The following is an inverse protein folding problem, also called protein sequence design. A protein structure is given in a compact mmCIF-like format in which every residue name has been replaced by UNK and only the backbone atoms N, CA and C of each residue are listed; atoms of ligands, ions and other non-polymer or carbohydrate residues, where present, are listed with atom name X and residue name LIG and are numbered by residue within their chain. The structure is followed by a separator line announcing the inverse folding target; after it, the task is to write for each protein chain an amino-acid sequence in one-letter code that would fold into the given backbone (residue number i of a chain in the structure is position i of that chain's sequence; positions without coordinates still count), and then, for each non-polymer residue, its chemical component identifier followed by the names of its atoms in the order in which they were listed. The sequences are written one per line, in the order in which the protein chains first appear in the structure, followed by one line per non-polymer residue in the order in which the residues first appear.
data_IF_553674727022
#
_entry.id   IF_553674727022
#
_cell.length_a   1.000
_cell.length_b   1.000
_cell.length_c   1.000
_cell.angle_alpha   90.00
_cell.angle_beta   90.00
_cell.angle_gamma   90.00
#
_symmetry.space_group_name_H-M   'P 1'
#
loop_
_entity.id
_entity.type
_entity.pdbx_description
1 polymer ?
#
# COMPACT_ATOMS: atom_id res chain seq x y z
N UNK A 1 19.55 -24.85 -27.90
CA UNK A 1 19.87 -24.88 -26.59
C UNK A 1 19.53 -23.74 -25.55
N UNK A 2 19.69 -22.59 -26.01
CA UNK A 2 19.74 -21.24 -25.36
C UNK A 2 17.92 -21.10 -24.93
N UNK A 3 17.45 -21.66 -26.21
CA UNK A 3 15.65 -21.56 -25.98
C UNK A 3 15.11 -22.41 -24.61
N UNK A 4 16.05 -23.60 -24.73
CA UNK A 4 15.35 -24.26 -23.11
C UNK A 4 15.62 -23.72 -22.20
N UNK A 5 16.90 -23.17 -22.10
CA UNK A 5 17.36 -22.52 -20.63
C UNK A 5 16.74 -21.34 -20.27
N UNK A 6 16.12 -20.63 -21.29
CA UNK A 6 14.87 -19.85 -21.33
C UNK A 6 13.96 -19.59 -20.61
N UNK A 7 13.10 -21.46 -21.18
CA UNK A 7 12.06 -21.83 -21.14
C UNK A 7 12.16 -22.17 -19.46
N UNK A 8 13.19 -23.06 -19.08
CA UNK A 8 13.17 -23.67 -18.11
C UNK A 8 13.21 -22.73 -17.09
N UNK A 9 13.72 -21.56 -17.15
CA UNK A 9 13.78 -20.38 -16.24
C UNK A 9 12.58 -19.65 -15.72
N UNK A 10 11.97 -19.17 -17.31
CA UNK A 10 10.81 -18.71 -17.29
C UNK A 10 9.42 -20.04 -16.55
N UNK A 11 9.66 -20.68 -16.66
CA UNK A 11 8.49 -21.80 -15.79
C UNK A 11 8.86 -21.93 -14.61
N UNK A 12 10.00 -22.37 -14.16
CA UNK A 12 10.84 -22.43 -12.97
C UNK A 12 10.11 -20.75 -11.59
N UNK A 13 10.55 -19.75 -12.61
CA UNK A 13 9.77 -18.75 -12.50
C UNK A 13 8.80 -18.11 -11.91
N UNK A 14 7.94 -18.47 -12.69
CA UNK A 14 6.55 -18.54 -12.66
C UNK A 14 6.04 -19.47 -11.62
N UNK A 15 6.21 -20.97 -11.47
CA UNK A 15 5.67 -21.68 -10.60
C UNK A 15 6.53 -21.13 -9.05
N UNK A 16 7.86 -20.59 -8.75
CA UNK A 16 8.06 -20.30 -7.35
C UNK A 16 7.51 -18.98 -7.47
N UNK A 17 7.10 -17.95 -8.23
CA UNK A 17 6.40 -17.11 -8.02
C UNK A 17 4.65 -17.30 -7.77
N UNK A 18 4.15 -17.97 -7.79
CA UNK A 18 2.76 -18.72 -7.64
C UNK A 18 2.71 -18.98 -6.61
N UNK A 19 3.70 -20.05 -6.30
CA UNK A 19 3.77 -20.49 -4.77
C UNK A 19 4.24 -19.56 -3.76
N UNK A 20 5.16 -18.38 -3.78
CA UNK A 20 5.21 -17.35 -3.01
C UNK A 20 4.40 -16.55 -2.91
N UNK A 21 2.96 -16.22 -3.74
CA UNK A 21 2.09 -15.77 -3.87
C UNK A 21 0.87 -16.22 -2.85
N UNK A 22 1.03 -17.53 -3.16
CA UNK A 22 0.46 -18.26 -2.00
C UNK A 22 0.50 -18.39 -0.38
N UNK A 23 2.01 -18.41 -0.60
CA UNK A 23 2.57 -18.71 1.09
C UNK A 23 2.58 -17.07 1.59
N UNK A 24 2.27 -16.18 1.31
CA UNK A 24 2.07 -14.45 1.75
C UNK A 24 0.44 -14.47 1.47
N UNK A 25 -0.40 -14.77 0.70
CA UNK A 25 -1.85 -15.05 1.44
C UNK A 25 -2.02 -15.46 2.64
N UNK A 26 -1.66 -16.75 2.64
CA UNK A 26 -1.81 -17.50 4.09
C UNK A 26 -1.09 -16.56 4.94
N UNK A 27 0.14 -15.82 4.77
CA UNK A 27 0.36 -14.97 6.12
C UNK A 27 -0.02 -14.19 6.47
N UNK A 28 -0.94 -13.03 5.27
CA UNK A 28 -1.83 -12.27 5.52
C UNK A 28 -3.27 -12.63 6.20
N UNK A 29 -3.48 -13.88 5.74
CA UNK A 29 -4.75 -14.36 6.65
C UNK A 29 -4.48 -14.21 7.92
N UNK A 30 -3.47 -15.65 8.33
CA UNK A 30 -2.80 -15.44 9.63
C UNK A 30 -3.08 -14.00 10.26
N UNK A 31 -2.44 -13.09 10.04
CA UNK A 31 -2.52 -11.46 10.62
C UNK A 31 -3.72 -10.88 10.70
N UNK A 32 -4.52 -11.51 10.21
CA UNK A 32 -5.71 -11.01 10.27
C UNK A 32 -7.10 -11.76 11.59
N UNK A 33 -6.32 -13.07 11.22
CA UNK A 33 -7.02 -13.79 12.14
C UNK A 33 -6.10 -13.60 14.02
N UNK A 34 -4.85 -13.30 13.84
CA UNK A 34 -4.41 -12.84 14.66
C UNK A 34 -4.91 -11.63 15.33
N UNK A 35 -5.20 -10.87 14.29
CA UNK A 35 -6.07 -9.58 15.07
C UNK A 35 -7.31 -9.41 15.41
N UNK A 36 -8.03 -10.49 14.75
CA UNK A 36 -9.46 -11.11 15.79
C UNK A 36 -9.29 -11.48 16.97
N UNK A 37 -8.52 -12.44 17.12
CA UNK A 37 -8.36 -13.41 18.42
C UNK A 37 -8.03 -12.30 19.16
N UNK A 38 -6.88 -11.55 19.05
CA UNK A 38 -6.87 -10.46 19.88
C UNK A 38 -7.80 -9.48 20.42
N UNK A 39 -8.63 -9.34 19.67
CA UNK A 39 -9.76 -8.16 19.73
C UNK A 39 -10.73 -8.89 20.60
N UNK A 40 -10.89 -9.91 19.98
CA UNK A 40 -12.01 -11.29 20.91
C UNK A 40 -11.65 -11.47 22.36
N UNK A 41 -9.82 -11.20 22.59
CA UNK A 41 -9.78 -11.88 24.37
C UNK A 41 -9.99 -10.38 24.54
N UNK A 42 -9.54 -9.15 23.82
CA UNK A 42 -9.84 -7.77 24.50
C UNK A 42 -11.09 -7.61 25.23
N UNK A 43 -12.30 -7.50 24.29
CA UNK A 43 -13.64 -7.84 24.32
C UNK A 43 -14.53 -8.87 25.36
N UNK A 44 -13.95 -9.60 25.19
CA UNK A 44 -14.45 -10.92 26.60
C UNK A 44 -13.76 -10.03 27.86
N UNK A 45 -12.67 -9.72 28.30
CA UNK A 45 -11.98 -9.30 29.53
C UNK A 45 -12.96 -8.22 29.81
N UNK A 46 -13.19 -7.01 28.58
CA UNK A 46 -13.98 -5.81 29.17
C UNK A 46 -15.26 -5.97 29.11
N UNK A 47 -16.42 -7.18 28.70
CA UNK A 47 -17.40 -7.58 28.75
C UNK A 47 -18.66 -6.73 27.42
N UNK A 48 -17.33 -6.33 26.64
CA UNK A 48 -18.10 -5.72 25.33
C UNK A 48 -18.47 -6.79 24.19
N UNK A 49 -18.46 -7.85 24.49
CA UNK A 49 -18.63 -8.78 23.30
C UNK A 49 -19.60 -9.08 22.59
N UNK A 50 -21.07 -8.00 23.03
CA UNK A 50 -22.12 -6.99 22.60
C UNK A 50 -21.95 -6.14 21.78
N UNK A 51 -20.67 -5.17 22.05
CA UNK A 51 -20.71 -4.00 21.76
C UNK A 51 -21.04 -3.80 20.07
N UNK A 52 -22.25 -3.12 19.62
CA UNK A 52 -22.35 -2.65 18.16
C UNK A 52 -20.91 -2.49 17.28
N UNK A 53 -20.03 -1.75 17.61
CA UNK A 53 -18.75 -1.55 16.79
C UNK A 53 -17.84 -2.50 16.83
N UNK A 54 -17.87 -3.32 17.57
CA UNK A 54 -17.27 -4.67 17.82
C UNK A 54 -17.61 -6.12 17.12
N UNK A 55 -19.05 -5.89 16.92
CA UNK A 55 -19.63 -6.74 16.25
C UNK A 55 -19.49 -6.65 14.42
N UNK A 56 -19.93 -5.38 14.36
CA UNK A 56 -19.59 -4.52 13.01
C UNK A 56 -17.79 -4.82 12.69
N UNK A 57 -16.74 -4.23 13.65
CA UNK A 57 -15.29 -4.63 13.03
C UNK A 57 -15.41 -5.99 12.65
N UNK A 58 -15.63 -7.22 13.65
CA UNK A 58 -15.45 -8.54 13.93
C UNK A 58 -15.89 -9.20 12.24
N UNK A 59 -16.86 -9.03 11.95
CA UNK A 59 -17.69 -8.89 10.49
C UNK A 59 -17.07 -8.47 9.80
N UNK A 60 -15.89 -7.24 9.39
CA UNK A 60 -15.30 -6.71 8.52
C UNK A 60 -14.19 -7.38 8.39
N UNK A 61 -13.69 -7.68 9.50
CA UNK A 61 -12.43 -8.68 9.75
C UNK A 61 -12.24 -10.26 8.98
N UNK A 62 -13.43 -10.75 9.30
CA UNK A 62 -14.25 -11.76 8.83
C UNK A 62 -14.22 -11.94 7.24
N UNK A 63 -15.33 -10.67 6.78
CA UNK A 63 -15.14 -10.61 5.45
C UNK A 63 -13.72 -10.48 4.18
N UNK A 64 -12.85 -9.50 4.90
CA UNK A 64 -11.35 -9.41 4.69
C UNK A 64 -10.51 -10.83 5.09
N UNK A 65 -10.72 -11.62 6.26
CA UNK A 65 -10.07 -12.66 5.77
C UNK A 65 -10.85 -13.57 4.52
N UNK A 66 -11.82 -13.67 4.48
CA UNK A 66 -12.17 -14.69 3.28
C UNK A 66 -11.68 -14.00 1.83
N UNK A 67 -12.00 -12.49 1.58
CA UNK A 67 -11.02 -12.24 0.42
C UNK A 67 -9.88 -11.55 0.38
N UNK A 68 -9.29 -12.27 1.23
CA UNK A 68 -7.59 -12.08 1.40
C UNK A 68 -6.63 -12.70 -0.20
N UNK A 69 -7.64 -13.48 -0.64
CA UNK A 69 -6.75 -14.30 -1.68
C UNK A 69 -7.27 -13.69 -3.21
N UNK A 70 -8.26 -12.97 -3.19
CA UNK A 70 -8.18 -11.73 -4.07
C UNK A 70 -7.95 -10.51 -4.27
N UNK A 71 -7.25 -9.96 -3.22
CA UNK A 71 -6.48 -8.56 -2.73
C UNK A 71 -5.45 -8.89 -3.64
N UNK A 72 -6.05 -8.00 -5.21
CA UNK A 72 -5.02 -8.18 -5.97
C UNK A 72 -4.27 -6.76 -6.27
N UNK A 73 -3.10 -6.42 -7.02
CA UNK A 73 -2.89 -5.39 -7.26
C UNK A 73 -4.08 -4.24 -7.94
N UNK A 74 -4.60 -4.47 -8.72
CA UNK A 74 -6.21 -3.69 -9.28
C UNK A 74 -6.99 -3.46 -8.34
N UNK A 75 -7.41 -4.59 -7.80
CA UNK A 75 -8.46 -4.67 -7.01
C UNK A 75 -8.30 -3.06 -5.86
N UNK A 76 -6.51 -2.91 -5.50
CA UNK A 76 -6.17 -1.85 -4.59
C UNK A 76 -5.79 -0.51 -5.24
N UNK A 77 -5.85 -0.46 -6.46
CA UNK A 77 -5.67 0.47 -7.18
C UNK A 77 -6.73 0.89 -7.41
N UNK A 78 -7.98 0.23 -7.81
CA UNK A 78 -9.16 0.68 -7.81
C UNK A 78 -9.76 1.44 -6.63
N UNK A 79 -9.60 0.37 -5.18
CA UNK A 79 -10.08 0.45 -3.91
C UNK A 79 -9.28 2.11 -4.03
N UNK A 80 -7.86 2.65 -3.83
CA UNK A 80 -7.02 3.70 -3.42
C UNK A 80 -8.06 5.03 -4.59
N UNK A 81 -8.33 4.81 -5.23
CA UNK A 81 -8.56 5.72 -6.44
C UNK A 81 -10.35 6.01 -5.92
N UNK A 82 -11.19 4.94 -5.50
CA UNK A 82 -12.74 5.10 -4.94
C UNK A 82 -12.68 5.25 -3.36
N UNK A 83 -11.28 5.39 -2.47
CA UNK A 83 -11.89 5.20 -1.24
C UNK A 83 -11.32 6.70 -0.52
N UNK A 84 -10.68 7.79 -1.49
CA UNK A 84 -10.84 9.28 -1.02
C UNK A 84 -11.89 9.85 -1.05
N UNK A 85 -12.52 8.95 -2.28
CA UNK A 85 -14.15 10.00 -2.48
C UNK A 85 -15.50 9.12 -1.35
N UNK A 86 -14.93 7.80 -0.80
CA UNK A 86 -16.25 6.90 0.27
C UNK A 86 -15.14 7.48 1.53
N UNK A 87 -15.74 8.06 2.32
CA UNK A 87 -15.22 8.46 3.92
C UNK A 87 -15.26 6.89 4.36
N UNK A 88 -14.93 5.69 4.09
CA UNK A 88 -15.53 4.88 5.24
C UNK A 88 -15.75 5.22 6.45
N UNK A 89 -16.70 4.74 7.59
CA UNK A 89 -17.26 5.13 8.58
C UNK A 89 -16.81 4.21 9.36
N UNK A 90 -15.72 3.63 9.83
CA UNK A 90 -14.65 3.05 11.40
C UNK A 90 -16.53 2.85 12.04
N UNK A 91 -16.27 1.66 12.33
CA UNK A 91 -17.42 1.16 13.34
C UNK A 91 -16.97 1.96 14.70
N UNK A 92 -18.54 2.68 15.27
CA UNK A 92 -18.14 3.34 16.94
C UNK A 92 -18.58 2.02 17.83
N UNK A 93 -17.56 2.29 18.57
CA UNK A 93 -17.97 1.65 19.73
C UNK A 93 -18.69 2.29 20.99
N UNK A 94 -19.05 1.37 22.05
CA UNK A 94 -19.25 2.95 22.98
C UNK A 94 -18.41 2.28 23.95
N UNK A 95 -17.61 1.48 24.25
CA UNK A 95 -16.65 1.23 24.86
C UNK A 95 -15.34 2.07 24.25
N UNK A 96 -14.87 2.95 25.04
CA UNK A 96 -13.44 3.92 24.53
C UNK A 96 -12.70 2.76 24.08
N UNK A 97 -12.26 1.64 25.34
CA UNK A 97 -11.00 1.05 25.30
C UNK A 97 -10.74 0.40 24.26
N UNK A 98 -12.26 -0.44 23.66
CA UNK A 98 -12.59 -1.03 22.50
C UNK A 98 -12.52 -0.10 21.42
N UNK A 99 -13.13 0.99 21.02
CA UNK A 99 -12.52 2.11 19.98
C UNK A 99 -11.06 2.38 19.65
N UNK A 100 -10.66 2.49 20.98
CA UNK A 100 -9.17 2.55 20.56
C UNK A 100 -8.63 1.41 19.93
N UNK A 101 -8.82 0.62 20.19
CA UNK A 101 -7.71 -1.17 19.88
C UNK A 101 -8.81 -1.04 18.14
N UNK A 102 -10.18 -0.97 18.11
CA UNK A 102 -10.23 -0.65 16.82
C UNK A 102 -9.47 -0.48 15.69
N UNK A 103 -9.23 0.98 15.98
CA UNK A 103 -8.66 2.11 15.33
C UNK A 103 -7.13 1.43 15.04
N UNK A 104 -6.19 1.04 16.09
CA UNK A 104 -4.85 0.71 16.70
C UNK A 104 -5.18 -0.77 15.52
N UNK A 105 -5.75 -1.57 15.55
CA UNK A 105 -5.44 -2.42 14.74
C UNK A 105 -6.39 -2.54 13.48
N UNK A 106 -6.74 -1.42 12.94
CA UNK A 106 -7.25 -1.01 11.76
C UNK A 106 -5.88 -0.39 10.70
N UNK A 107 -5.65 0.74 11.43
CA UNK A 107 -4.02 0.77 11.17
C UNK A 107 -2.85 0.32 10.85
N UNK A 108 -2.53 -1.13 12.07
CA UNK A 108 -1.77 -2.09 11.80
C UNK A 108 -1.91 -2.86 10.44
N UNK A 109 -3.09 -3.53 9.98
CA UNK A 109 -4.04 -3.96 9.25
C UNK A 109 -3.52 -3.66 7.81
N UNK A 110 -3.89 -2.22 7.96
CA UNK A 110 -3.58 -1.46 6.76
C UNK A 110 -2.37 -1.27 6.09
N UNK A 111 -1.39 -0.85 7.51
CA UNK A 111 0.15 -1.12 6.94
C UNK A 111 0.73 -2.30 6.50
N UNK A 112 -0.02 -3.15 7.27
CA UNK A 112 0.21 -4.72 7.05
C UNK A 112 0.10 -5.23 5.13
N UNK A 113 -1.16 -4.73 4.56
CA UNK A 113 -1.65 -4.99 3.39
C UNK A 113 -1.01 -3.87 2.75
N UNK A 114 -0.77 -2.76 2.78
CA UNK A 114 0.64 -1.58 1.92
C UNK A 114 1.52 -2.47 1.46
N UNK A 115 2.56 -3.13 2.90
CA UNK A 115 3.44 -4.00 2.68
C UNK A 115 3.18 -5.11 2.09
N UNK A 116 2.80 -5.92 2.14
CA UNK A 116 2.06 -7.28 1.32
C UNK A 116 1.85 -6.74 -0.39
N UNK A 117 1.50 -5.61 -0.52
CA UNK A 117 1.51 -5.23 -1.86
C UNK A 117 2.58 -4.28 -2.73
N UNK A 118 2.86 -3.64 -2.20
CA UNK A 118 4.36 -3.06 -2.71
C UNK A 118 5.32 -3.61 -2.66
N UNK A 119 6.01 -4.38 -1.52
CA UNK A 119 7.03 -4.59 -1.48
C UNK A 119 7.12 -6.14 -1.40
N UNK A 120 6.22 -7.01 -1.90
CA UNK A 120 6.11 -8.05 -1.78
C UNK A 120 5.54 -9.02 -3.20
N UNK A 121 5.10 -7.92 -3.95
CA UNK A 121 4.73 -8.30 -5.33
C UNK A 121 5.15 -7.74 -5.94
N UNK A 122 5.51 -8.71 -7.41
CA UNK A 122 6.18 -8.02 -8.92
C UNK A 122 5.79 -7.00 -9.31
N UNK A 123 4.49 -6.54 -8.84
CA UNK A 123 3.51 -5.69 -9.63
C UNK A 123 4.03 -4.84 -8.93
N UNK A 124 4.29 -4.50 -7.91
CA UNK A 124 4.33 -3.32 -6.27
C UNK A 124 6.05 -3.23 -7.08
N UNK A 125 6.90 -3.72 -7.11
CA UNK A 125 8.74 -3.61 -8.11
C UNK A 125 8.16 -3.21 -9.12
N UNK A 126 7.75 -3.53 -9.92
CA UNK A 126 7.58 -3.09 -11.17
C UNK A 126 6.99 -1.69 -11.07
N UNK A 127 5.92 -1.25 -10.32
CA UNK A 127 5.37 0.32 -10.01
C UNK A 127 6.50 0.98 -9.60
N UNK A 128 7.19 0.37 -8.34
CA UNK A 128 8.05 1.40 -7.51
C UNK A 128 9.43 1.68 -8.58
N UNK A 129 9.30 0.64 -9.94
CA UNK A 129 10.26 0.83 -10.86
C UNK A 129 10.09 2.24 -11.56
N UNK A 130 8.85 2.26 -12.42
CA UNK A 130 8.29 3.38 -13.21
C UNK A 130 8.19 4.18 -12.41
N UNK A 131 7.63 4.43 -11.17
CA UNK A 131 7.67 5.85 -9.93
C UNK A 131 8.96 5.98 -10.33
N UNK A 132 10.04 5.63 -9.75
CA UNK A 132 11.31 5.82 -9.55
C UNK A 132 11.69 6.25 -11.17
N UNK A 133 11.51 5.66 -12.08
CA UNK A 133 12.02 6.16 -13.58
C UNK A 133 11.00 7.95 -13.87
N UNK A 134 9.46 7.33 -13.82
CA UNK A 134 9.35 8.72 -13.44
C UNK A 134 9.54 10.18 -12.59
N UNK A 135 9.82 10.06 -11.55
CA UNK A 135 10.40 10.96 -10.50
C UNK A 135 11.92 11.19 -11.35
N UNK A 136 12.96 10.14 -11.22
CA UNK A 136 14.02 10.46 -12.51
C UNK A 136 13.94 11.29 -13.66
N UNK A 137 13.38 10.79 -14.59
CA UNK A 137 12.60 12.29 -16.06
C UNK A 137 12.22 13.18 -15.31
N UNK A 138 11.15 13.72 -13.89
CA UNK A 138 10.87 14.73 -13.37
C UNK A 138 12.08 15.41 -13.25
N UNK A 139 13.31 15.08 -12.09
CA UNK A 139 14.58 15.28 -12.09
C UNK A 139 15.08 15.48 -12.78
N UNK A 140 15.34 14.99 -14.05
CA UNK A 140 16.13 15.25 -15.43
C UNK A 140 15.76 16.44 -15.99
N UNK A 141 14.55 16.85 -16.23
CA UNK A 141 13.98 17.97 -16.88
C UNK A 141 13.97 19.16 -16.13
N UNK A 142 13.85 18.97 -14.77
CA UNK A 142 13.97 20.47 -13.47
C UNK A 142 15.56 20.93 -13.50
N UNK A 143 16.63 19.83 -14.12
CA UNK A 143 17.95 20.29 -13.83
C UNK A 143 18.64 20.57 -15.31
N UNK A 144 18.07 20.05 -16.35
CA UNK A 144 17.92 20.83 -17.40
C UNK A 144 17.20 21.98 -17.68
N UNK A 145 15.91 22.12 -17.28
CA UNK A 145 15.72 23.80 -17.41
C UNK A 145 16.53 24.85 -16.32
N UNK A 146 16.79 24.13 -15.36
CA UNK A 146 17.97 25.19 -14.53
C UNK A 146 19.01 25.62 -14.75
N UNK A 147 20.24 24.54 -15.48
CA UNK A 147 20.76 24.56 -16.19
C UNK A 147 20.83 25.80 -17.33
N UNK A 148 19.77 25.18 -17.92
CA UNK A 148 19.13 26.65 -18.99
C UNK A 148 19.32 27.93 -18.54
N UNK A 149 18.47 28.30 -17.54
CA UNK A 149 18.16 29.63 -16.84
C UNK A 149 19.43 30.11 -16.59
N UNK A 150 20.64 29.17 -15.39
CA UNK A 150 21.65 29.27 -15.06
C UNK A 150 22.64 30.31 -16.19
N UNK A 151 22.84 29.32 -17.54
CA UNK A 151 23.76 29.77 -18.52
C UNK A 151 23.17 31.25 -19.12
N UNK A 152 21.40 30.94 -19.43
CA UNK A 152 21.40 32.59 -19.94
C UNK A 152 21.38 33.18 -19.08
N UNK A 153 21.70 33.46 -17.44
CA UNK A 153 22.14 34.65 -16.78
C UNK A 153 23.61 34.67 -16.92
N UNK A 154 24.18 33.95 -17.09
CA UNK A 154 25.98 34.07 -16.90
C UNK A 154 25.99 34.92 -18.58
N UNK A 155 25.47 34.42 -19.58
CA UNK A 155 25.30 35.77 -20.83
C UNK A 155 24.78 36.69 -21.36
N UNK A 156 23.98 37.04 -20.28
CA UNK A 156 23.53 38.40 -20.70
C UNK A 156 24.06 39.54 -20.06
N UNK A 157 24.51 40.23 -20.96
CA UNK A 157 25.84 41.31 -20.69
C UNK A 157 24.82 41.94 -19.86
N UNK A 158 25.29 42.24 -19.14
CA UNK A 158 24.77 43.69 -17.69
C UNK A 158 24.20 45.06 -17.95
N UNK A 159 24.24 45.46 -19.25
CA UNK A 159 23.13 46.40 -19.64
C UNK A 159 22.07 45.92 -19.72
N UNK A 160 21.53 44.71 -19.51
CA UNK A 160 19.45 44.46 -19.63
C UNK A 160 19.12 44.40 -18.45
N UNK A 161 20.21 44.56 -17.35
CA UNK A 161 19.21 44.03 -15.89
C UNK A 161 18.31 45.85 -15.29
N UNK A 162 17.20 45.58 -15.43
CA UNK A 162 16.36 46.91 -15.18
C UNK A 162 17.14 47.49 -13.87
N UNK A 163 17.63 48.69 -13.41
CA UNK A 163 17.89 49.04 -12.31
C UNK A 163 17.25 49.00 -11.46
N UNK A 164 17.14 48.40 -10.35
CA UNK A 164 17.11 48.23 -8.85
C UNK A 164 15.99 49.56 -7.90
N UNK A 165 15.21 50.04 -8.96
CA UNK A 165 14.48 51.73 -8.40
C UNK A 165 14.10 50.94 -7.33
#
# INVERSE_FOLDING_TARGET
MAWLIVGTILVSGALTYTVWVKVRVMCLRQDIYDARDWLFDLATKEGALQDPGYVDFRERLNVLARTAHVISFPLMAYALEHVNRTKVKLPKAENQRIQDEIDKTTEDLGRRIQRYLYWETAAGWVLMLAYGFAQLKEYAENQSTRGAVAWVKSDMPSTLLPARG
#
